data_IF_261255751467
#
_entry.id   IF_261255751467
#
_cell.length_a   1.000
_cell.length_b   1.000
_cell.length_c   1.000
_cell.angle_alpha   90.00
_cell.angle_beta   90.00
_cell.angle_gamma   90.00
#
_symmetry.space_group_name_H-M   'P 1'
#
loop_
_entity.id
_entity.type
_entity.pdbx_description
1 polymer ?
#
# COMPACT_ATOMS: atom_id res chain seq x y z
N UNK A 1 -2.25 -9.81 -9.36
CA UNK A 1 -3.10 -8.26 -9.06
C UNK A 1 -3.00 -7.30 -10.27
N UNK A 2 -3.40 -6.39 -10.91
CA UNK A 2 -3.73 -5.71 -11.72
C UNK A 2 -3.22 -4.52 -11.48
N UNK A 3 -2.91 -3.99 -12.78
CA UNK A 3 -2.51 -1.73 -12.49
C UNK A 3 -3.90 -1.52 -12.27
N UNK A 4 -3.63 -0.47 -10.92
CA UNK A 4 -4.30 0.22 -10.14
C UNK A 4 -5.43 -0.41 -9.37
N UNK A 5 -4.96 -1.75 -8.72
CA UNK A 5 -6.04 -2.11 -7.89
C UNK A 5 -5.75 -1.79 -6.82
N UNK A 6 -6.50 -1.42 -5.83
CA UNK A 6 -6.25 -0.85 -4.49
C UNK A 6 -5.39 -2.08 -3.02
N UNK A 7 -4.04 -1.53 -3.03
CA UNK A 7 -3.45 -2.30 -2.31
C UNK A 7 -3.46 -2.11 -0.53
N UNK A 8 -3.38 -0.65 -0.20
CA UNK A 8 -3.54 -0.43 1.59
C UNK A 8 -4.68 0.82 1.12
N UNK A 9 -5.77 0.85 2.32
CA UNK A 9 -6.04 2.19 2.56
C UNK A 9 -5.62 2.74 4.02
N UNK A 10 -5.33 4.34 3.97
CA UNK A 10 -4.22 5.34 4.78
C UNK A 10 -5.63 5.84 5.25
N UNK A 11 -5.42 5.86 6.68
CA UNK A 11 -6.50 7.00 7.09
C UNK A 11 -5.52 7.86 7.71
N UNK A 12 -5.73 9.15 7.63
CA UNK A 12 -5.05 10.50 7.87
C UNK A 12 -5.87 11.20 8.24
N UNK A 13 -6.00 12.06 9.20
CA UNK A 13 -7.30 13.03 9.96
C UNK A 13 -8.70 13.19 9.43
N UNK A 14 -8.95 11.88 9.83
CA UNK A 14 -10.36 11.91 9.19
C UNK A 14 -10.66 11.68 7.60
N UNK A 15 -9.62 11.48 6.90
CA UNK A 15 -9.49 11.25 5.19
C UNK A 15 -8.69 10.09 4.70
N UNK A 16 -9.14 9.47 3.99
CA UNK A 16 -8.88 8.35 3.91
C UNK A 16 -8.39 8.07 2.66
N UNK A 17 -7.21 7.44 2.19
CA UNK A 17 -6.30 7.74 1.07
C UNK A 17 -5.79 6.23 0.47
N UNK A 18 -6.37 5.79 -0.89
CA UNK A 18 -5.72 4.44 -1.31
C UNK A 18 -4.57 4.34 -2.37
N UNK A 19 -3.74 3.50 -1.73
CA UNK A 19 -2.83 3.42 -2.20
C UNK A 19 -2.54 2.11 -3.19
N UNK A 20 -2.56 2.51 -4.54
CA UNK A 20 -2.86 1.50 -5.81
C UNK A 20 -1.74 0.50 -6.28
N UNK A 21 -1.59 0.23 -6.89
CA UNK A 21 -0.58 -1.17 -7.59
C UNK A 21 -0.38 -0.22 -8.76
N UNK A 22 1.02 0.51 -9.17
CA UNK A 22 1.68 0.84 -10.22
C UNK A 22 1.58 0.29 -11.32
N UNK A 23 1.59 -0.96 -11.18
CA UNK A 23 1.36 -2.22 -12.39
C UNK A 23 0.73 -3.04 -12.09
N UNK A 24 0.73 -4.26 -12.98
CA UNK A 24 0.32 -5.66 -12.79
C UNK A 24 1.77 -6.66 -11.89
N UNK A 25 1.57 -7.69 -11.37
CA UNK A 25 2.37 -8.03 -10.88
C UNK A 25 1.79 -8.61 -9.25
N UNK A 26 2.32 -9.42 -8.44
CA UNK A 26 3.07 -9.74 -7.15
C UNK A 26 3.38 -9.28 -6.20
N UNK A 27 2.35 -9.24 -4.75
CA UNK A 27 2.85 -8.91 -3.62
C UNK A 27 3.99 -9.84 -3.45
N UNK A 28 5.46 -9.49 -3.40
CA UNK A 28 6.55 -10.11 -2.78
C UNK A 28 6.54 -10.00 -0.76
N UNK A 29 6.21 -9.06 -0.51
CA UNK A 29 6.14 -8.47 0.66
C UNK A 29 5.43 -7.91 1.43
N UNK A 30 4.88 -7.81 2.55
CA UNK A 30 4.03 -6.66 3.25
C UNK A 30 4.66 -6.07 4.68
N UNK A 31 5.46 -4.67 4.58
CA UNK A 31 5.98 -4.51 5.93
C UNK A 31 5.19 -3.18 7.18
N UNK A 32 4.06 -4.04 6.58
CA UNK A 32 3.29 -3.11 7.74
C UNK A 32 2.05 -3.95 8.20
N UNK A 33 1.82 -3.69 9.06
CA UNK A 33 0.13 -4.05 9.70
C UNK A 33 -1.21 -3.17 9.68
N UNK A 34 -2.43 -3.72 10.08
CA UNK A 34 -3.35 -3.04 10.00
C UNK A 34 -3.38 -2.45 11.30
N UNK A 35 -3.24 -1.30 11.68
CA UNK A 35 -3.71 0.05 12.34
C UNK A 35 -1.66 0.80 12.85
N UNK A 36 -0.90 0.32 12.07
CA UNK A 36 0.64 0.73 11.88
C UNK A 36 0.30 2.06 11.63
N UNK A 37 1.10 2.63 12.48
CA UNK A 37 1.42 4.19 12.42
C UNK A 37 2.62 4.56 10.85
N UNK A 38 2.74 4.82 10.10
CA UNK A 38 3.53 4.71 8.99
C UNK A 38 4.22 5.78 8.94
N UNK A 39 5.23 6.17 8.74
CA UNK A 39 5.59 8.16 8.16
C UNK A 39 5.87 7.94 6.76
N UNK A 40 5.83 9.49 6.24
CA UNK A 40 6.30 9.70 4.83
C UNK A 40 7.44 8.85 4.57
N UNK A 41 7.14 8.17 3.30
CA UNK A 41 8.63 7.39 2.97
C UNK A 41 9.11 6.16 3.40
N UNK A 42 8.39 5.66 4.64
CA UNK A 42 8.16 4.27 4.26
C UNK A 42 8.01 3.57 3.87
N UNK A 43 8.65 2.44 3.64
CA UNK A 43 7.96 1.01 3.11
C UNK A 43 6.64 0.41 3.12
N UNK A 44 5.93 0.23 2.40
CA UNK A 44 4.37 -0.41 3.02
C UNK A 44 4.03 -2.05 2.47
N UNK A 45 4.81 -2.02 1.54
CA UNK A 45 4.84 -3.28 0.50
C UNK A 45 6.03 -3.29 -0.44
N UNK A 46 6.45 -4.66 -1.22
CA UNK A 46 7.09 -5.06 -1.88
C UNK A 46 6.36 -5.66 -3.09
N UNK A 47 6.36 -5.50 -4.46
CA UNK A 47 5.86 -5.70 -5.82
C UNK A 47 6.99 -6.45 -6.25
N UNK A 48 6.69 -7.62 -7.16
CA UNK A 48 7.36 -7.84 -8.03
C UNK A 48 6.49 -7.64 -9.51
N UNK A 49 7.04 -7.46 -10.29
CA UNK A 49 6.86 -7.46 -11.94
C UNK A 49 6.58 -8.74 -12.58
#
# INVERSE_FOLDING_TARGET
>A
MNANQTLLVMEAMKMESEVKAPVAGTVAEIHVSAGDTVQAGAPLLTLNS
#
